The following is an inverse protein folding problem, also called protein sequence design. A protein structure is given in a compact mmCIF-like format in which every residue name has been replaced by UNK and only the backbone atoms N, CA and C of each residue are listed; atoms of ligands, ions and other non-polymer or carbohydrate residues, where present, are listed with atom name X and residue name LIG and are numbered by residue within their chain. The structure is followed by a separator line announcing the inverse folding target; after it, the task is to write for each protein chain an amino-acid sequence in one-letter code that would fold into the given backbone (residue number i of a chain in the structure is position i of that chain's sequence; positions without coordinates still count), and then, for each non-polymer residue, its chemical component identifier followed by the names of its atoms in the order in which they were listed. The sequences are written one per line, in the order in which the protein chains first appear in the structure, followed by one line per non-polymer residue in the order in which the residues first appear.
data_IF_422931594678
#
_entry.id   IF_422931594678
#
_cell.length_a   1.000
_cell.length_b   1.000
_cell.length_c   1.000
_cell.angle_alpha   90.00
_cell.angle_beta   90.00
_cell.angle_gamma   90.00
#
_symmetry.space_group_name_H-M   'P 1'
#
loop_
_entity.id
_entity.type
_entity.pdbx_description
1 polymer ?
#
# COMPACT_ATOMS: atom_id res chain seq x y z
N UNK A 1 -7.17 -16.75 -28.68
CA UNK A 1 -6.45 -15.41 -27.73
C UNK A 1 -7.00 -15.62 -26.35
N UNK A 2 -5.89 -15.44 -25.71
CA UNK A 2 -5.98 -15.19 -24.24
C UNK A 2 -6.23 -14.32 -24.02
N UNK A 3 -7.54 -14.08 -23.06
CA UNK A 3 -8.04 -12.72 -22.87
C UNK A 3 -6.80 -11.90 -21.74
N UNK A 4 -6.49 -10.92 -22.37
CA UNK A 4 -5.42 -10.55 -21.44
C UNK A 4 -5.87 -9.55 -20.13
N UNK A 5 -7.28 -9.70 -19.89
CA UNK A 5 -7.75 -9.10 -18.89
C UNK A 5 -8.37 -9.95 -17.40
N UNK A 6 -7.31 -11.46 -17.48
CA UNK A 6 -8.36 -12.36 -16.90
C UNK A 6 -8.39 -12.22 -15.14
N UNK A 7 -7.49 -11.28 -14.89
CA UNK A 7 -7.36 -11.17 -13.39
C UNK A 7 -8.60 -9.86 -13.12
N UNK A 8 -8.51 -8.71 -13.60
CA UNK A 8 -8.99 -7.66 -13.77
C UNK A 8 -10.54 -7.72 -13.50
N UNK A 9 -11.02 -8.85 -13.82
CA UNK A 9 -12.39 -9.46 -13.50
C UNK A 9 -12.63 -9.95 -12.00
N UNK A 10 -11.30 -10.47 -11.40
CA UNK A 10 -11.33 -10.64 -9.94
C UNK A 10 -10.87 -9.13 -8.80
N UNK A 11 -10.64 -8.45 -9.97
CA UNK A 11 -10.68 -7.21 -9.41
C UNK A 11 -11.42 -6.67 -8.33
N UNK A 12 -11.61 -6.65 -6.81
CA UNK A 12 -12.66 -6.30 -5.84
C UNK A 12 -12.89 -4.76 -6.13
N UNK A 13 -11.41 -4.10 -6.02
CA UNK A 13 -11.18 -2.66 -5.79
C UNK A 13 -12.16 -1.87 -6.70
N UNK A 14 -12.35 -2.55 -7.79
CA UNK A 14 -13.11 -1.10 -8.50
C UNK A 14 -14.83 -1.88 -8.82
N UNK A 15 -15.06 -2.34 -7.77
CA UNK A 15 -16.47 -3.36 -7.43
C UNK A 15 -17.30 -2.87 -6.52
N UNK A 16 -16.54 -1.91 -5.97
CA UNK A 16 -17.68 -0.80 -4.83
C UNK A 16 -17.47 0.92 -4.95
N UNK A 17 -18.59 1.13 -5.61
CA UNK A 17 -19.13 2.53 -5.49
C UNK A 17 -18.73 3.34 -4.42
N UNK A 18 -18.93 2.87 -3.06
CA UNK A 18 -18.61 3.35 -1.94
C UNK A 18 -17.38 3.73 -1.85
N UNK A 19 -16.44 2.65 -2.27
CA UNK A 19 -15.28 3.00 -1.73
C UNK A 19 -14.75 3.57 -2.93
N UNK A 20 -14.89 3.95 -4.07
CA UNK A 20 -14.43 4.67 -5.09
C UNK A 20 -14.92 6.11 -4.78
N UNK A 21 -16.50 6.53 -4.15
CA UNK A 21 -16.69 7.63 -3.48
C UNK A 21 -15.62 8.06 -2.01
N UNK A 22 -15.58 7.08 -1.48
CA UNK A 22 -14.58 7.25 -0.43
C UNK A 22 -13.14 8.08 -1.00
N UNK A 23 -12.11 7.43 -1.44
CA UNK A 23 -11.89 7.66 -2.02
C UNK A 23 -11.39 8.98 -3.11
N UNK A 24 -12.26 9.15 -3.93
CA UNK A 24 -12.83 10.51 -4.46
C UNK A 24 -12.60 11.82 -3.18
N UNK A 25 -13.19 11.67 -2.08
CA UNK A 25 -13.65 12.50 -1.17
C UNK A 25 -11.87 12.59 -0.20
N UNK A 26 -11.28 11.50 -0.07
CA UNK A 26 -9.80 11.63 0.15
C UNK A 26 -9.04 12.60 -0.05
N UNK A 27 -9.36 12.00 -1.70
CA UNK A 27 -8.31 13.11 -3.00
C UNK A 27 -8.65 14.34 -2.77
N UNK A 28 -9.83 14.59 -2.26
CA UNK A 28 -10.73 15.87 -2.62
C UNK A 28 -10.31 16.73 -1.15
N UNK A 29 -9.52 15.92 -0.16
CA UNK A 29 -9.50 16.64 1.31
C UNK A 29 -10.77 16.35 2.17
N UNK A 30 -12.01 16.02 2.10
CA UNK A 30 -13.50 15.84 2.29
C UNK A 30 -13.52 15.43 3.72
N UNK A 31 -12.44 14.28 3.79
CA UNK A 31 -12.40 13.66 5.05
C UNK A 31 -11.13 13.58 5.86
N UNK A 32 -11.01 13.41 6.86
CA UNK A 32 -9.70 13.17 7.64
C UNK A 32 -8.61 12.81 7.17
N UNK A 33 -7.42 12.77 7.17
CA UNK A 33 -6.08 12.20 7.13
C UNK A 33 -6.40 10.30 8.15
N UNK A 34 -5.76 9.58 6.59
CA UNK A 34 -5.43 8.22 7.42
C UNK A 34 -4.50 8.39 8.81
N UNK A 35 -4.89 7.58 9.93
CA UNK A 35 -3.90 7.30 10.83
C UNK A 35 -2.27 7.09 10.33
N UNK A 36 -2.82 5.86 9.36
CA UNK A 36 -2.00 4.83 9.02
C UNK A 36 -1.21 5.96 7.80
N UNK A 37 -1.64 7.10 7.30
CA UNK A 37 -0.54 8.24 6.29
C UNK A 37 0.41 8.74 6.77
N UNK A 38 -0.42 9.63 7.97
CA UNK A 38 0.41 9.79 9.32
C UNK A 38 1.73 9.28 9.94
N UNK A 39 1.32 8.00 10.70
CA UNK A 39 2.29 7.14 10.95
C UNK A 39 3.29 6.96 9.92
N UNK A 40 3.25 6.20 8.63
CA UNK A 40 3.72 6.16 7.84
C UNK A 40 4.97 7.58 7.31
N UNK A 41 4.31 8.30 6.94
CA UNK A 41 4.86 10.28 7.10
C UNK A 41 5.90 9.97 8.68
N UNK A 42 6.17 9.66 9.82
CA UNK A 42 6.46 10.11 10.64
C UNK A 42 7.49 8.91 10.54
N UNK A 43 7.39 7.67 9.74
CA UNK A 43 8.72 6.71 9.85
C UNK A 43 9.62 7.02 8.48
N UNK A 44 8.91 7.41 7.77
CA UNK A 44 9.78 7.99 6.75
C UNK A 44 10.59 8.77 6.75
N UNK A 45 10.06 10.13 7.41
CA UNK A 45 10.94 11.17 7.45
C UNK A 45 12.29 11.35 7.75
N UNK A 46 12.74 10.52 9.17
CA UNK A 46 14.00 10.05 9.19
C UNK A 46 15.03 10.07 8.50
N UNK A 47 14.40 9.19 6.91
CA UNK A 47 15.37 8.52 5.99
C UNK A 47 15.12 9.50 4.45
N UNK A 48 14.10 10.33 4.34
CA UNK A 48 14.07 10.72 3.49
C UNK A 48 14.63 12.33 3.17
N UNK A 49 15.67 12.79 2.34
CA UNK A 49 16.42 13.77 2.09
C UNK A 49 15.83 14.28 0.88
N UNK A 50 15.72 15.80 0.55
CA UNK A 50 15.44 16.92 -0.84
C UNK A 50 16.01 15.73 -1.51
N UNK A 51 14.97 15.56 -2.53
CA UNK A 51 15.00 15.35 -4.40
C UNK A 51 15.14 13.63 -4.15
N UNK A 52 15.19 13.02 -2.70
CA UNK A 52 14.38 11.41 -2.83
C UNK A 52 13.29 11.34 -3.84
N UNK A 53 12.90 10.09 -4.09
CA UNK A 53 12.23 9.54 -4.72
C UNK A 53 11.39 8.81 -3.59
N UNK A 54 10.17 8.68 -3.81
CA UNK A 54 9.09 7.85 -2.94
C UNK A 54 8.00 7.56 -3.79
N UNK A 55 7.67 5.82 -3.76
CA UNK A 55 6.85 5.25 -4.34
C UNK A 55 5.86 4.76 -3.49
N UNK A 56 4.54 5.04 -3.68
CA UNK A 56 3.65 4.54 -3.24
C UNK A 56 2.83 3.42 -3.96
N UNK A 57 2.88 2.16 -3.62
CA UNK A 57 2.49 1.15 -4.04
C UNK A 57 1.39 0.26 -3.40
N UNK A 58 0.21 0.48 -4.54
CA UNK A 58 -1.09 -0.15 -4.48
C UNK A 58 -1.82 1.29 -3.36
N UNK A 59 -1.50 2.51 -4.42
CA UNK A 59 -1.59 4.06 -4.25
C UNK A 59 -3.35 4.13 -4.41
N UNK A 60 -3.90 3.27 -5.00
CA UNK A 60 -5.49 3.62 -5.15
C UNK A 60 -5.29 4.54 -5.94
N UNK A 61 -6.16 5.87 -5.37
CA UNK A 61 -6.47 6.91 -5.98
C UNK A 61 -4.88 8.02 -5.57
N UNK A 62 -4.29 7.88 -5.17
CA UNK A 62 -3.39 8.30 -4.87
C UNK A 62 -2.90 9.59 -3.75
N UNK A 63 -3.93 9.28 -2.99
CA UNK A 63 -4.02 10.31 -1.99
C UNK A 63 -3.35 10.11 -0.71
N UNK A 64 -2.09 9.34 -0.24
CA UNK A 64 -1.26 9.57 0.01
C UNK A 64 0.08 10.42 0.35
N UNK A 65 -0.21 11.32 -1.15
CA UNK A 65 0.43 12.80 -1.66
C UNK A 65 -0.12 13.50 -0.67
N UNK A 66 -1.61 13.82 -0.40
CA UNK A 66 -1.37 14.83 0.70
C UNK A 66 -0.28 15.05 1.73
N UNK A 67 -0.50 13.63 2.23
CA UNK A 67 0.56 13.65 3.42
C UNK A 67 1.88 13.27 3.39
N UNK A 68 2.62 13.31 2.41
CA UNK A 68 3.72 13.53 1.70
C UNK A 68 4.27 15.02 1.93
N UNK A 69 3.03 16.00 0.85
CA UNK A 69 3.49 16.99 0.42
C UNK A 69 3.20 17.60 1.90
N UNK A 70 2.69 17.41 3.29
CA UNK A 70 2.66 18.12 4.17
C UNK A 70 4.17 18.10 4.82
N UNK A 71 4.87 16.82 4.27
CA UNK A 71 6.61 16.87 4.66
C UNK A 71 7.46 18.09 4.68
N UNK A 72 8.28 18.17 5.58
CA UNK A 72 9.44 19.20 5.15
C UNK A 72 10.29 18.88 4.46
N UNK A 73 10.48 17.89 4.02
CA UNK A 73 11.95 17.46 2.88
C UNK A 73 10.32 17.32 1.52
N UNK A 74 10.93 18.26 0.51
CA UNK A 74 10.42 18.11 -0.88
C UNK A 74 11.73 16.77 -1.81
N UNK A 75 10.17 15.79 -1.65
CA UNK A 75 10.51 14.47 -2.48
C UNK A 75 9.47 14.30 -3.74
N UNK A 76 10.09 13.46 -3.74
CA UNK A 76 8.94 13.38 -5.54
C UNK A 76 8.66 11.89 -5.41
N UNK A 77 7.02 12.13 -5.40
CA UNK A 77 6.17 11.13 -5.11
C UNK A 77 5.66 10.37 -6.76
N UNK A 78 5.39 9.04 -6.75
CA UNK A 78 5.16 8.25 -7.42
C UNK A 78 4.09 7.06 -7.05
N UNK A 79 3.60 6.95 -7.77
CA UNK A 79 1.87 5.84 -7.26
C UNK A 79 1.56 5.02 -7.96
N UNK A 80 1.87 3.39 -7.87
CA UNK A 80 1.43 2.48 -8.71
C UNK A 80 0.33 1.97 -8.09
N UNK A 81 -0.52 1.50 -9.41
CA UNK A 81 -1.73 0.50 -8.44
C UNK A 81 -2.20 0.08 -9.79
N UNK A 82 -3.10 -1.24 -9.48
CA UNK A 82 -3.35 -2.37 -10.82
C UNK A 82 -4.86 -1.94 -11.36
N UNK A 83 -5.13 -0.76 -10.29
CA UNK A 83 -6.82 -0.53 -10.90
C UNK A 83 -6.90 0.58 -11.58
N UNK A 84 -6.99 0.96 -12.93
CA UNK A 84 -7.31 2.00 -13.86
C UNK A 84 -8.46 2.84 -13.46
N UNK A 85 -9.42 2.76 -12.51
CA UNK A 85 -10.45 3.10 -12.05
C UNK A 85 -10.46 3.95 -10.76
N UNK A 86 -9.52 3.91 -10.06
CA UNK A 86 -9.28 4.31 -8.81
C UNK A 86 -8.09 5.10 -9.56
N UNK A 87 -6.79 4.84 -10.28
CA UNK A 87 -5.70 5.87 -10.83
C UNK A 87 -6.80 7.00 -11.66
N UNK A 88 -7.73 6.82 -11.84
CA UNK A 88 -8.47 7.72 -12.56
C UNK A 88 -9.17 8.69 -11.86
N UNK A 89 -9.51 8.56 -10.63
CA UNK A 89 -9.57 9.58 -9.71
C UNK A 89 -8.78 10.57 -9.38
N UNK A 90 -7.96 9.93 -9.01
CA UNK A 90 -6.43 10.45 -8.70
C UNK A 90 -6.00 10.92 -9.68
N UNK A 91 -5.86 11.05 -11.15
CA UNK A 91 -5.26 11.72 -12.41
C UNK A 91 -6.45 12.97 -12.34
N UNK A 92 -7.73 12.90 -12.11
CA UNK A 92 -8.81 14.40 -12.07
C UNK A 92 -8.55 14.71 -11.52
N UNK A 93 -8.22 14.99 -10.05
CA UNK A 93 -8.19 15.09 -8.36
C UNK A 93 -7.12 15.91 -8.38
N UNK A 94 -6.23 15.66 -8.52
CA UNK A 94 -5.09 15.67 -7.37
C UNK A 94 -3.85 16.67 -8.39
N UNK A 95 -4.48 16.98 -9.62
CA UNK A 95 -3.28 18.00 -9.74
C UNK A 95 -3.43 19.18 -9.69
N UNK A 96 -5.19 19.76 -9.40
CA UNK A 96 -5.09 20.85 -8.27
C UNK A 96 -4.31 20.91 -7.09
N UNK A 97 -3.69 19.73 -6.58
CA UNK A 97 -3.38 19.81 -5.16
C UNK A 97 -1.68 19.79 -5.64
N UNK A 98 -1.03 19.72 -6.89
CA UNK A 98 0.19 19.81 -7.42
C UNK A 98 0.62 18.78 -7.54
N UNK A 99 -0.28 17.49 -7.96
CA UNK A 99 0.39 15.92 -8.31
C UNK A 99 0.16 15.78 -9.85
N UNK A 100 1.44 15.88 -10.42
CA UNK A 100 1.03 15.50 -11.79
C UNK A 100 0.44 13.69 -12.28
N UNK A 101 -0.88 13.75 -13.33
CA UNK A 101 -1.06 12.78 -13.41
C UNK A 101 -0.56 11.89 -13.86
N UNK A 102 0.77 11.88 -14.69
CA UNK A 102 1.32 10.76 -15.16
C UNK A 102 2.62 10.18 -14.04
N UNK A 103 1.99 10.93 -13.15
CA UNK A 103 2.86 10.49 -11.74
C UNK A 103 2.45 9.10 -10.81
N UNK A 104 1.15 8.81 -11.26
CA UNK A 104 0.09 7.70 -11.15
C UNK A 104 0.57 6.69 -12.30
N UNK A 105 0.85 5.78 -12.19
CA UNK A 105 1.03 4.81 -12.93
C UNK A 105 -0.01 3.38 -12.79
N UNK A 106 -0.36 2.90 -13.53
CA UNK A 106 -0.93 1.37 -13.90
C UNK A 106 0.05 0.66 -13.72
N UNK A 107 0.62 -0.15 -13.13
CA UNK A 107 1.53 -1.03 -12.91
C UNK A 107 0.88 -2.40 -11.41
N UNK A 108 0.92 -3.61 -11.62
CA UNK A 108 1.20 -4.23 -10.76
C UNK A 108 2.46 -4.73 -10.08
N UNK A 109 2.34 -5.51 -8.68
CA UNK A 109 3.86 -5.15 -7.76
C UNK A 109 4.64 -6.37 -8.67
N UNK A 110 4.12 -7.16 -9.30
CA UNK A 110 3.97 -8.26 -9.99
C UNK A 110 6.15 -7.63 -11.04
N UNK A 111 5.26 -6.66 -11.62
CA UNK A 111 5.74 -6.16 -13.03
C UNK A 111 6.46 -5.14 -12.74
N UNK A 112 6.46 -4.99 -11.13
CA UNK A 112 7.64 -3.57 -10.96
C UNK A 112 9.26 -3.81 -10.94
N UNK A 113 9.76 -3.01 -11.69
CA UNK A 113 11.15 -2.86 -12.02
C UNK A 113 11.97 -1.87 -12.02
N UNK A 114 11.17 -0.46 -11.62
CA UNK A 114 11.68 0.51 -11.08
C UNK A 114 12.96 0.61 -9.78
N UNK A 115 13.66 1.45 -9.72
CA UNK A 115 14.41 1.77 -8.97
C UNK A 115 14.24 3.16 -8.14
N UNK A 116 14.10 2.96 -6.90
CA UNK A 116 13.15 4.66 -5.82
C UNK A 116 14.22 4.57 -4.91
N UNK A 117 13.87 5.48 -4.26
CA UNK A 117 14.87 6.01 -2.86
C UNK A 117 14.23 5.22 -1.59
N UNK A 118 12.23 5.74 -1.83
CA UNK A 118 11.55 5.07 -1.05
C UNK A 118 10.75 4.23 -1.11
N UNK A 119 10.14 3.19 -1.02
CA UNK A 119 8.91 2.41 -0.78
C UNK A 119 7.70 2.53 0.03
N UNK A 120 6.48 3.03 0.16
CA UNK A 120 5.06 3.09 0.58
C UNK A 120 4.72 1.94 0.15
N UNK A 121 3.97 0.97 1.46
CA UNK A 121 2.91 0.20 0.74
C UNK A 121 1.92 0.10 2.49
N UNK A 122 0.65 0.20 1.96
CA UNK A 122 -0.05 0.10 3.09
C UNK A 122 -1.25 -0.64 2.68
N UNK A 123 -1.58 -1.55 3.52
CA UNK A 123 -2.73 -2.71 3.41
C UNK A 123 -2.76 -3.12 2.33
N UNK A 124 -1.70 -3.61 1.69
CA UNK A 124 -1.69 -4.36 0.30
C UNK A 124 -1.82 -5.88 0.00
N UNK A 125 -0.19 -5.88 0.62
CA UNK A 125 0.35 -7.55 0.60
C UNK A 125 -1.09 -8.43 1.84
N UNK A 126 -1.83 -7.95 2.84
CA UNK A 126 -2.62 -8.77 2.99
C UNK A 126 -3.90 -9.30 2.43
N UNK A 127 -4.05 -7.95 1.48
CA UNK A 127 -5.14 -8.72 0.55
C UNK A 127 -4.61 -9.33 -1.13
N UNK A 128 -3.49 -10.40 -1.05
CA UNK A 128 -2.78 -10.88 -2.10
C UNK A 128 -3.04 -12.04 -1.30
N UNK A 129 -2.70 -13.12 -2.54
CA UNK A 129 -2.62 -14.68 -2.34
C UNK A 129 -1.12 -14.98 -1.40
N UNK A 130 -0.12 -14.54 -2.11
CA UNK A 130 1.10 -14.74 -1.44
C UNK A 130 2.50 -13.73 -1.25
N UNK A 131 2.81 -13.33 -0.29
CA UNK A 131 3.70 -11.78 -0.11
C UNK A 131 5.51 -11.82 -0.35
N UNK A 132 5.58 -13.16 -0.57
CA UNK A 132 6.86 -13.04 -1.16
C UNK A 132 7.39 -12.51 -2.11
N UNK A 133 6.81 -13.04 -3.38
CA UNK A 133 6.89 -12.34 -4.70
C UNK A 133 6.96 -11.13 -4.94
N UNK A 134 5.65 -9.87 -4.16
CA UNK A 134 5.51 -8.45 -4.16
C UNK A 134 6.50 -7.86 -3.07
N UNK A 135 6.79 -8.56 -2.50
CA UNK A 135 7.79 -8.13 -1.40
C UNK A 135 8.98 -7.92 -1.89
N UNK A 136 9.46 -9.12 -2.47
CA UNK A 136 10.70 -9.01 -3.25
C UNK A 136 10.42 -7.99 -4.68
N UNK A 137 10.31 -7.57 -4.43
CA UNK A 137 9.90 -6.34 -5.78
C UNK A 137 9.71 -5.18 -5.39
N UNK A 138 9.02 -4.73 -4.02
CA UNK A 138 8.97 -3.96 -3.29
C UNK A 138 10.68 -3.45 -2.56
N UNK A 139 11.10 -4.62 -2.09
CA UNK A 139 12.93 -4.80 -1.57
C UNK A 139 13.89 -4.55 -2.88
N UNK A 140 13.47 -5.34 -3.88
CA UNK A 140 14.51 -4.94 -5.13
C UNK A 140 14.36 -3.63 -5.65
N UNK A 141 13.51 -2.52 -5.56
CA UNK A 141 12.75 -1.50 -6.03
C UNK A 141 13.48 -0.41 -5.04
N UNK A 142 13.12 -0.32 -3.49
CA UNK A 142 14.10 0.29 -2.70
C UNK A 142 15.38 0.27 -2.14
N UNK A 143 15.79 1.67 -2.58
CA UNK A 143 17.32 2.14 -2.18
C UNK A 143 18.29 1.99 -0.75
N UNK A 144 16.44 2.92 -0.30
CA UNK A 144 16.89 3.34 1.14
C UNK A 144 16.22 2.89 2.19
N UNK A 145 14.75 3.00 1.92
CA UNK A 145 13.72 2.22 2.85
C UNK A 145 12.36 1.59 2.78
N UNK A 146 11.61 0.71 3.21
CA UNK A 146 10.58 0.30 2.74
C UNK A 146 9.53 0.19 3.77
N UNK A 147 8.08 0.87 3.80
CA UNK A 147 7.60 1.21 5.06
C UNK A 147 6.25 0.46 4.48
N UNK A 148 5.58 -0.26 5.19
CA UNK A 148 4.62 -1.13 5.01
C UNK A 148 3.71 -1.22 6.33
N UNK A 149 2.76 -1.43 6.05
CA UNK A 149 1.53 -1.61 7.23
C UNK A 149 1.00 -2.52 6.35
N UNK A 150 0.86 -3.85 7.24
CA UNK A 150 -0.03 -5.57 7.08
C UNK A 150 -0.54 -5.49 8.12
N UNK A 151 -1.46 -7.17 8.00
CA UNK A 151 -1.54 -7.72 8.95
C UNK A 151 -0.49 -9.31 9.35
N UNK A 152 0.15 -8.36 10.86
CA UNK A 152 1.15 -9.29 10.90
C UNK A 152 0.75 -9.52 12.30
N UNK A 153 1.23 -11.03 12.63
CA UNK A 153 1.07 -11.68 14.21
C UNK A 153 2.40 -12.62 14.64
N UNK A 154 2.09 -13.10 15.81
CA UNK A 154 3.10 -14.51 15.89
C UNK A 154 2.02 -15.85 15.13
N UNK A 155 1.70 -15.90 14.53
CA UNK A 155 0.64 -17.16 13.82
C UNK A 155 0.45 -16.09 11.89
N UNK A 156 0.41 -17.56 11.07
CA UNK A 156 -0.33 -17.45 9.48
C UNK A 156 -1.32 -17.52 10.11
N UNK A 157 -2.12 -16.78 9.10
CA UNK A 157 -3.82 -17.10 8.82
C UNK A 157 -3.95 -16.52 6.85
N UNK A 158 -4.32 -17.59 5.93
CA UNK A 158 -4.41 -17.62 5.02
C UNK A 158 -5.93 -17.61 4.92
N UNK A 159 -6.50 -16.73 4.20
CA UNK A 159 -7.98 -16.77 3.86
C UNK A 159 -8.38 -15.95 2.52
N UNK A 160 -8.99 -17.00 1.87
CA UNK A 160 -9.57 -16.07 0.55
C UNK A 160 -11.58 -16.37 0.77
N UNK A 161 -11.81 -15.45 1.20
CA UNK A 161 -13.15 -14.59 1.47
C UNK A 161 -14.12 -14.33 0.83
N UNK A 162 -15.41 -13.64 0.84
CA UNK A 162 -16.30 -13.37 -0.17
C UNK A 162 -16.49 -12.26 -0.07
N UNK A 163 -16.34 -10.70 -0.46
CA UNK A 163 -16.67 -9.71 0.20
C UNK A 163 -17.98 -8.84 -0.28
N UNK A 164 -18.12 -8.56 0.99
CA UNK A 164 -19.61 -8.58 1.04
C UNK A 164 -20.16 -6.82 1.04
N UNK A 165 -18.84 -5.78 0.62
CA UNK A 165 -19.41 -4.81 0.50
C UNK A 165 -18.94 -4.36 -0.65
N UNK A 166 -19.12 -4.88 -1.70
CA UNK A 166 -18.79 -4.88 -3.20
C UNK A 166 -20.14 -4.39 -4.12
N UNK A 167 -20.52 -3.76 -4.93
CA UNK A 167 -21.42 -3.33 -5.15
C UNK A 167 -22.40 -4.48 -5.73
N UNK A 168 -24.35 -4.19 -5.33
CA UNK A 168 -25.37 -5.34 -5.89
C UNK A 168 -24.77 -6.29 -6.62
N UNK A 169 -25.01 -7.58 -6.84
CA UNK A 169 -24.94 -8.42 -7.88
C UNK A 169 -23.46 -8.97 -7.64
N UNK A 170 -22.52 -8.04 -7.60
CA UNK A 170 -21.42 -8.68 -7.40
C UNK A 170 -20.89 -9.51 -6.48
N UNK A 171 -20.56 -10.91 -6.84
CA UNK A 171 -19.78 -11.98 -5.76
C UNK A 171 -18.46 -12.15 -6.55
N UNK A 172 -17.35 -11.44 -5.47
CA UNK A 172 -15.85 -11.77 -5.57
C UNK A 172 -15.60 -11.89 -4.36
N UNK A 173 -14.09 -12.68 -4.44
CA UNK A 173 -13.28 -13.01 -3.10
C UNK A 173 -12.22 -12.45 -3.23
N UNK A 174 -11.48 -11.72 -1.71
CA UNK A 174 -10.33 -11.34 -1.58
C UNK A 174 -9.86 -12.37 -0.68
N UNK A 175 -8.15 -12.21 -0.44
CA UNK A 175 -7.48 -12.50 0.41
C UNK A 175 -7.85 -11.67 1.55
N UNK A 176 -7.54 -12.32 2.68
CA UNK A 176 -7.47 -11.46 4.47
C UNK A 176 -6.65 -12.03 5.46
N UNK A 177 -5.46 -12.16 4.46
CA UNK A 177 -4.33 -12.73 5.03
C UNK A 177 -3.93 -11.71 6.24
N UNK A 178 -2.91 -12.84 7.43
CA UNK A 178 -2.32 -12.45 8.58
C UNK A 178 -1.22 -13.10 8.55
N UNK A 179 0.26 -12.67 8.17
CA UNK A 179 1.53 -13.18 8.10
C UNK A 179 2.10 -13.72 9.59
N UNK A 180 3.33 -14.28 9.38
CA UNK A 180 3.69 -14.81 10.72
C UNK A 180 5.09 -13.78 10.98
N UNK A 181 5.44 -13.01 12.10
CA UNK A 181 6.41 -11.96 12.81
C UNK A 181 7.43 -11.99 12.01
N UNK A 182 8.15 -13.51 11.90
CA UNK A 182 9.59 -13.76 12.08
C UNK A 182 9.78 -14.09 10.49
N UNK A 183 8.71 -14.43 10.03
CA UNK A 183 8.90 -14.91 8.28
C UNK A 183 9.05 -13.87 7.48
N UNK A 184 8.13 -12.49 8.31
CA UNK A 184 8.39 -11.41 7.19
C UNK A 184 9.57 -11.09 7.57
N UNK A 185 9.69 -10.79 8.87
CA UNK A 185 10.87 -9.84 9.12
C UNK A 185 12.23 -10.05 8.42
N UNK A 186 12.67 -12.06 8.64
CA UNK A 186 13.49 -13.03 7.74
C UNK A 186 13.59 -12.67 6.61
N UNK A 187 12.62 -13.18 5.92
CA UNK A 187 12.20 -12.30 4.57
C UNK A 187 13.04 -11.33 4.16
N UNK A 188 12.99 -9.89 4.50
CA UNK A 188 13.31 -9.23 4.59
C UNK A 188 14.85 -8.89 4.97
N UNK A 189 14.85 -8.92 5.63
CA UNK A 189 16.63 -9.06 6.20
C UNK A 189 17.17 -9.81 5.25
N UNK A 190 16.90 -10.90 4.56
CA UNK A 190 17.44 -11.57 3.80
C UNK A 190 18.14 -10.58 2.49
N UNK A 191 17.48 -9.79 1.98
CA UNK A 191 17.50 -8.61 1.30
C UNK A 191 18.04 -7.54 1.62
N UNK A 192 19.46 -7.62 2.26
CA UNK A 192 19.89 -6.71 3.32
C UNK A 192 19.24 -5.23 4.05
N UNK A 193 17.93 -5.49 4.61
CA UNK A 193 17.48 -4.62 5.22
C UNK A 193 17.15 -4.98 7.04
N UNK A 194 17.50 -4.11 7.45
CA UNK A 194 17.43 -3.81 9.01
C UNK A 194 15.94 -3.37 8.84
N UNK A 195 15.31 -4.52 10.07
CA UNK A 195 14.42 -4.47 10.34
C UNK A 195 13.46 -4.14 11.63
N UNK A 196 12.52 -2.87 11.75
CA UNK A 196 11.90 -2.69 13.47
C UNK A 196 10.32 -2.96 12.64
N UNK A 197 9.59 -3.29 13.73
CA UNK A 197 8.41 -3.65 13.88
C UNK A 197 7.88 -2.50 14.91
N UNK A 198 6.81 -1.73 14.26
CA UNK A 198 6.44 -0.70 15.35
C UNK A 198 4.60 -1.03 15.34
N UNK A 199 4.08 -0.92 16.78
CA UNK A 199 2.55 -0.80 16.84
C UNK A 199 1.96 0.18 15.89
N UNK A 200 0.85 -0.47 15.42
CA UNK A 200 -0.14 0.63 14.60
C UNK A 200 -0.90 1.85 15.72
N UNK A 201 -0.46 3.08 14.91
CA UNK A 201 -1.26 3.84 15.93
C UNK A 201 -2.87 3.97 15.97
N UNK A 202 -3.45 3.40 15.03
CA UNK A 202 -5.04 3.55 15.04
C UNK A 202 -5.61 2.15 15.82
N UNK A 203 -4.91 1.11 15.42
CA UNK A 203 -5.40 -0.07 16.36
C UNK A 203 -4.51 -0.81 17.93
N UNK A 204 -3.88 0.22 18.18
CA UNK A 204 -2.95 0.19 19.15
C UNK A 204 -2.36 -1.69 19.77
N UNK A 205 -2.37 -1.62 18.72
CA UNK A 205 -1.53 -3.30 18.93
C UNK A 205 -3.16 -4.51 18.91
N UNK A 206 -4.68 -3.84 19.11
CA UNK A 206 -5.58 -4.51 19.03
C UNK A 206 -5.90 -5.33 17.61
N UNK A 207 -6.43 -6.31 17.54
CA UNK A 207 -6.83 -6.66 16.04
C UNK A 207 -8.10 -6.00 16.03
N UNK A 208 -8.61 -5.47 13.97
CA UNK A 208 -9.62 -4.76 13.92
C UNK A 208 -10.09 -5.29 12.95
N UNK A 209 -11.54 -5.63 12.76
CA UNK A 209 -12.05 -6.35 11.41
C UNK A 209 -11.83 -5.94 10.36
N UNK A 210 -11.70 -6.07 9.39
CA UNK A 210 -11.68 -6.38 8.21
C UNK A 210 -12.42 -7.38 6.95
N UNK A 211 -13.20 -6.87 6.46
CA UNK A 211 -14.51 -8.41 5.89
C UNK A 211 -14.53 -9.30 6.42
N UNK A 212 -15.05 -9.04 8.00
CA UNK A 212 -15.10 -9.82 9.29
C UNK A 212 -13.96 -10.73 9.74
N UNK A 213 -13.31 -10.90 9.31
CA UNK A 213 -12.06 -11.12 9.83
C UNK A 213 -10.70 -10.47 10.56
N UNK A 214 -10.34 -10.80 11.61
CA UNK A 214 -9.50 -9.86 12.83
C UNK A 214 -8.28 -9.85 11.71
N UNK A 215 -7.83 -8.81 11.72
CA UNK A 215 -6.14 -8.18 11.72
C UNK A 215 -5.83 -7.93 12.74
N UNK A 216 -3.86 -7.88 12.52
CA UNK A 216 -2.93 -7.00 13.70
C UNK A 216 -2.25 -6.44 12.66
N UNK A 217 -3.11 -5.16 12.74
CA UNK A 217 -2.18 -3.90 11.72
C UNK A 217 -0.71 -3.77 12.36
N UNK A 218 0.31 -4.16 11.67
CA UNK A 218 1.93 -3.54 12.22
C UNK A 218 2.34 -3.01 11.14
N UNK A 219 3.16 -2.08 11.59
CA UNK A 219 3.97 -1.25 10.39
C UNK A 219 5.55 -1.80 10.64
N UNK A 220 6.04 -2.13 9.44
CA UNK A 220 7.47 -2.69 9.17
C UNK A 220 8.32 -1.20 8.75
N UNK A 221 9.13 -0.95 9.49
CA UNK A 221 10.43 -0.52 9.28
C UNK A 221 11.72 -0.65 8.28
N UNK A 222 11.98 -0.86 7.36
CA UNK A 222 12.89 -1.62 6.96
C UNK A 222 14.01 -0.72 6.40
N UNK A 223 15.22 -0.66 6.28
CA UNK A 223 16.15 0.52 6.04
C UNK A 223 17.12 -0.85 5.78
N UNK A 224 17.91 0.03 4.68
CA UNK A 224 18.70 -0.87 3.71
C UNK A 224 20.55 -0.37 4.67
N UNK A 225 20.84 -1.61 4.98
CA UNK A 225 22.25 -1.68 5.44
C UNK A 225 22.97 -1.57 4.82
N UNK A 226 23.90 -0.32 4.99
CA UNK A 226 25.28 0.35 4.46
C UNK A 226 25.70 -1.13 3.78
N UNK A 227 26.56 -1.06 2.35
CA UNK A 227 27.74 -2.22 1.89
C UNK A 227 28.59 -2.25 2.87
#
# INVERSE_FOLDING_TARGET
MIAKDGWERFNIWERSAQVRELYARRCRREVAEMTAHRQAMRLLTPHAQPGDTVLDVGCGSGYLYHSLAALKAPVEYYGIDASPALLEIGRSILPRHGLPPERLIELRIEDLRAEVDHVVCINVLSNIDNFHRPLERLLLAARKSVILRESIADFSRYSYVEDRYLDPGVRLKVHVNTYHRDEVRSFIASYGFEVTLHVDDYSGGQPQQVIDHPHWWTFVEAVRTPA
#
